data_IF_354219981782
#
_entry.id   IF_354219981782
#
_cell.length_a   1.000
_cell.length_b   1.000
_cell.length_c   1.000
_cell.angle_alpha   90.00
_cell.angle_beta   90.00
_cell.angle_gamma   90.00
#
_symmetry.space_group_name_H-M   'P 1'
#
loop_
_entity.id
_entity.type
_entity.pdbx_description
1 polymer ?
#
# COMPACT_ATOMS: atom_id res chain seq x y z
N UNK A 1 -40.65 -61.45 17.90
CA UNK A 1 -40.83 -60.20 16.27
C UNK A 1 -39.58 -59.72 16.65
N UNK A 2 -38.63 -59.98 15.36
CA UNK A 2 -37.12 -59.02 15.29
C UNK A 2 -38.14 -57.96 14.22
N UNK A 3 -37.52 -56.69 14.74
CA UNK A 3 -37.46 -55.75 13.29
C UNK A 3 -36.32 -54.55 14.61
N UNK A 4 -35.23 -54.95 13.64
CA UNK A 4 -33.70 -54.05 13.73
C UNK A 4 -33.99 -52.62 12.99
N UNK A 5 -34.01 -51.05 13.53
CA UNK A 5 -34.02 -50.03 13.16
C UNK A 5 -32.29 -49.40 13.25
N UNK A 6 -31.65 -49.47 12.47
CA UNK A 6 -30.73 -48.28 12.34
C UNK A 6 -30.26 -47.62 13.10
N UNK A 7 -28.63 -47.61 13.00
CA UNK A 7 -28.05 -46.51 13.81
C UNK A 7 -28.51 -45.12 12.65
N UNK A 8 -28.09 -44.45 13.45
CA UNK A 8 -27.99 -42.96 13.36
C UNK A 8 -26.71 -42.01 13.94
N UNK A 9 -25.62 -42.50 13.38
CA UNK A 9 -24.41 -41.66 13.48
C UNK A 9 -24.61 -40.25 13.37
N UNK A 10 -24.81 -39.15 14.14
CA UNK A 10 -24.64 -38.15 14.12
C UNK A 10 -23.40 -37.45 14.58
N UNK A 11 -22.33 -37.43 13.53
CA UNK A 11 -20.96 -36.71 13.64
C UNK A 11 -21.29 -35.21 13.33
N UNK A 12 -21.52 -34.26 14.73
CA UNK A 12 -21.52 -33.26 14.09
C UNK A 12 -20.42 -32.66 14.21
N UNK A 13 -19.49 -32.83 13.31
CA UNK A 13 -18.17 -32.06 12.88
C UNK A 13 -18.45 -30.69 12.93
N UNK A 14 -18.46 -30.17 13.64
CA UNK A 14 -18.49 -28.52 14.46
C UNK A 14 -16.86 -28.05 13.40
N UNK A 15 -17.06 -27.42 11.91
CA UNK A 15 -16.44 -26.81 11.16
C UNK A 15 -16.28 -25.47 12.06
N UNK A 16 -14.98 -25.42 13.11
CA UNK A 16 -14.53 -24.02 13.64
C UNK A 16 -14.35 -23.20 12.19
N UNK A 17 -15.08 -22.72 11.68
CA UNK A 17 -14.77 -21.45 10.83
C UNK A 17 -13.15 -20.81 11.21
N UNK A 18 -12.40 -20.43 10.86
CA UNK A 18 -11.28 -19.78 11.32
C UNK A 18 -11.61 -18.36 11.39
N UNK A 19 -11.92 -17.61 12.86
CA UNK A 19 -12.28 -16.69 12.95
C UNK A 19 -10.37 -16.24 13.35
N UNK A 20 -9.77 -15.73 12.04
CA UNK A 20 -8.55 -15.24 12.37
C UNK A 20 -8.35 -14.04 13.04
N UNK A 21 -8.12 -14.43 14.37
CA UNK A 21 -8.10 -13.62 15.75
C UNK A 21 -6.63 -13.26 15.51
N UNK A 22 -6.19 -11.74 14.53
CA UNK A 22 -5.39 -10.77 14.78
C UNK A 22 -5.41 -10.11 15.71
N UNK A 23 -5.27 -10.45 16.91
CA UNK A 23 -5.05 -9.60 18.19
C UNK A 23 -4.24 -8.63 17.85
N UNK A 24 -4.44 -7.44 17.50
CA UNK A 24 -3.73 -6.11 17.23
C UNK A 24 -4.67 -5.11 17.67
N UNK A 25 -4.32 -4.26 18.69
CA UNK A 25 -4.82 -3.05 19.30
C UNK A 25 -4.20 -2.17 17.36
N UNK A 26 -5.08 -2.59 16.60
CA UNK A 26 -4.35 -1.62 15.27
C UNK A 26 -5.16 -0.48 15.51
N UNK A 27 -4.19 0.68 15.17
CA UNK A 27 -5.55 2.05 15.08
C UNK A 27 -5.63 1.69 13.61
N UNK A 28 -6.57 2.28 12.75
CA UNK A 28 -7.23 1.89 11.93
C UNK A 28 -6.29 2.78 10.53
N UNK A 29 -5.49 2.06 9.99
CA UNK A 29 -5.10 2.93 8.83
C UNK A 29 -5.58 3.36 7.62
N UNK A 30 -5.63 4.81 8.11
CA UNK A 30 -6.45 5.34 7.02
C UNK A 30 -5.67 5.85 5.53
N UNK A 31 -6.19 5.25 4.77
CA UNK A 31 -5.51 5.62 3.59
C UNK A 31 -6.58 6.71 2.67
N UNK A 32 -6.01 7.68 3.09
CA UNK A 32 -6.61 8.66 2.07
C UNK A 32 -6.36 9.06 0.58
N UNK A 33 -7.84 8.69 0.12
CA UNK A 33 -7.76 8.62 -1.80
C UNK A 33 -7.42 9.73 -2.27
N UNK A 34 -5.91 9.79 -2.33
CA UNK A 34 -5.43 10.68 -3.01
C UNK A 34 -4.27 10.09 -3.67
N UNK A 35 -4.10 10.61 -4.80
CA UNK A 35 -3.34 10.44 -5.82
C UNK A 35 -1.97 10.50 -5.49
N UNK A 36 -0.95 9.24 -5.10
CA UNK A 36 0.63 9.75 -4.55
C UNK A 36 1.68 9.59 -5.74
N UNK A 37 2.56 9.80 -6.35
CA UNK A 37 3.36 10.14 -7.32
C UNK A 37 4.46 9.52 -6.47
N UNK A 38 5.05 8.10 -6.73
CA UNK A 38 6.38 7.32 -5.98
C UNK A 38 7.14 6.61 -7.12
N UNK A 39 8.38 6.62 -6.64
CA UNK A 39 9.18 6.00 -7.38
C UNK A 39 10.02 4.77 -6.30
N UNK A 40 10.63 3.54 -6.84
CA UNK A 40 11.95 2.64 -6.16
C UNK A 40 12.81 3.63 -6.45
N UNK A 41 14.46 3.29 -6.19
CA UNK A 41 15.50 4.06 -5.54
C UNK A 41 16.00 4.01 -7.30
N UNK A 42 15.99 3.23 -8.29
CA UNK A 42 15.75 2.93 -9.45
C UNK A 42 14.95 2.79 -10.48
N UNK A 43 13.61 3.22 -10.24
CA UNK A 43 12.67 2.90 -11.59
C UNK A 43 12.23 4.32 -11.61
N UNK A 44 10.87 5.06 -12.21
CA UNK A 44 10.34 6.02 -12.64
C UNK A 44 9.44 6.64 -11.25
N UNK A 45 9.04 7.85 -11.48
CA UNK A 45 7.64 8.23 -10.97
C UNK A 45 6.63 7.66 -11.40
N UNK A 46 5.92 6.72 -10.72
CA UNK A 46 4.42 6.03 -10.47
C UNK A 46 3.41 6.83 -10.25
N UNK A 47 2.03 6.57 -10.51
CA UNK A 47 1.12 7.23 -9.77
C UNK A 47 0.23 6.00 -8.86
N UNK A 48 -0.08 6.16 -7.87
CA UNK A 48 -0.89 5.13 -6.86
C UNK A 48 -2.04 6.15 -6.47
N UNK A 49 -3.02 5.00 -6.30
CA UNK A 49 -4.46 5.71 -6.04
C UNK A 49 -4.77 5.96 -4.84
N UNK A 50 -4.08 5.45 -3.91
CA UNK A 50 -3.57 5.77 -2.38
C UNK A 50 -2.51 5.66 -1.84
N UNK A 51 -2.08 6.04 -0.46
CA UNK A 51 -0.66 6.24 -0.07
C UNK A 51 -0.85 4.77 0.53
N UNK A 52 -1.89 3.91 0.52
CA UNK A 52 -1.58 2.21 1.07
C UNK A 52 -0.82 1.78 0.42
N UNK A 53 -1.44 2.00 -1.53
CA UNK A 53 -0.47 0.88 -2.47
C UNK A 53 0.58 1.22 -2.94
N UNK A 54 1.18 2.41 -2.32
CA UNK A 54 2.92 2.71 -2.31
C UNK A 54 3.42 1.58 -1.66
N UNK A 55 4.39 1.15 -2.37
CA UNK A 55 5.31 -0.13 -2.06
C UNK A 55 6.20 0.60 -0.69
N UNK A 56 6.46 -0.03 0.46
CA UNK A 56 7.65 -0.11 0.99
C UNK A 56 8.80 0.40 0.20
N UNK A 57 9.34 1.21 1.03
CA UNK A 57 10.93 1.91 0.26
C UNK A 57 11.03 2.57 -0.71
N UNK A 58 9.56 3.04 -1.15
CA UNK A 58 9.35 3.86 -2.49
C UNK A 58 9.87 5.47 -1.68
N UNK A 59 10.23 6.21 -2.44
CA UNK A 59 10.58 7.67 -2.76
C UNK A 59 9.05 8.44 -3.16
N UNK A 60 8.45 9.50 -2.48
CA UNK A 60 7.48 10.40 -2.96
C UNK A 60 7.92 11.04 -4.03
N UNK A 61 7.36 11.32 -4.96
CA UNK A 61 7.78 12.93 -5.99
C UNK A 61 7.13 13.61 -5.91
N UNK A 62 7.79 14.88 -6.53
CA UNK A 62 7.13 15.89 -6.23
C UNK A 62 7.59 16.96 -7.57
N UNK A 63 7.54 18.00 -7.61
CA UNK A 63 7.51 19.00 -8.91
C UNK A 63 7.05 18.44 -9.63
N UNK A 64 7.07 19.54 -10.77
CA UNK A 64 6.31 19.93 -11.90
C UNK A 64 4.40 19.44 -11.66
N UNK A 65 3.97 18.38 -12.29
CA UNK A 65 2.93 17.34 -12.36
C UNK A 65 2.80 16.23 -11.09
N UNK A 66 3.80 16.43 -10.80
CA UNK A 66 3.61 15.23 -9.45
C UNK A 66 3.37 16.21 -7.74
N UNK A 67 2.92 17.40 -8.01
CA UNK A 67 2.50 18.13 -6.56
C UNK A 67 3.61 18.50 -5.56
N UNK A 68 3.38 18.49 -4.61
CA UNK A 68 4.28 18.73 -3.26
C UNK A 68 4.27 17.75 -2.45
N UNK A 69 5.53 17.83 -1.81
CA UNK A 69 5.56 16.87 -0.44
C UNK A 69 5.39 17.28 0.68
N UNK A 70 5.26 16.64 1.75
CA UNK A 70 4.29 16.46 2.96
C UNK A 70 4.88 17.74 3.94
N UNK A 71 4.34 18.15 4.52
CA UNK A 71 4.76 19.16 5.85
C UNK A 71 6.02 18.59 6.65
N UNK A 72 7.19 19.41 6.21
CA UNK A 72 8.07 19.36 6.97
C UNK A 72 9.27 18.45 6.01
N UNK A 73 8.55 18.37 4.64
CA UNK A 73 9.66 17.73 3.82
C UNK A 73 9.95 18.55 2.60
N UNK A 74 11.09 18.39 1.72
CA UNK A 74 11.32 19.44 1.21
C UNK A 74 11.43 18.82 -0.32
N UNK A 75 11.08 19.17 -1.41
CA UNK A 75 11.17 18.53 -3.04
C UNK A 75 12.28 18.88 -2.98
N UNK A 76 13.16 17.77 -3.33
CA UNK A 76 14.86 18.27 -3.83
C UNK A 76 14.66 17.62 -5.43
N UNK A 77 15.33 17.53 -6.58
CA UNK A 77 15.78 17.69 -7.29
C UNK A 77 16.29 15.47 -7.45
N UNK A 78 15.91 15.03 -8.04
CA UNK A 78 15.62 13.57 -8.03
C UNK A 78 17.69 13.16 -8.76
N UNK A 79 18.40 12.83 -7.51
CA UNK A 79 20.05 12.65 -8.46
C UNK A 79 19.81 11.04 -9.19
N UNK A 80 18.74 10.44 -9.05
CA UNK A 80 18.58 9.15 -9.89
C UNK A 80 18.06 9.53 -11.01
N UNK A 81 17.46 10.45 -11.55
CA UNK A 81 17.16 11.06 -12.81
C UNK A 81 18.06 11.16 -14.06
N UNK A 82 17.95 11.32 -14.75
CA UNK A 82 18.72 11.65 -15.62
C UNK A 82 18.50 13.25 -16.34
N UNK A 83 17.31 14.42 -16.08
CA UNK A 83 16.76 15.63 -15.85
C UNK A 83 18.29 16.38 -15.06
N UNK A 84 19.07 16.75 -16.03
CA UNK A 84 20.31 17.99 -15.44
C UNK A 84 19.44 19.22 -14.77
N UNK A 85 19.52 19.28 -13.63
CA UNK A 85 19.44 20.78 -12.93
C UNK A 85 19.60 21.53 -13.73
N UNK A 86 18.62 22.55 -14.35
CA UNK A 86 19.11 23.83 -15.38
C UNK A 86 18.66 23.88 -16.63
N UNK A 87 18.26 22.97 -17.17
CA UNK A 87 17.56 22.82 -18.53
C UNK A 87 16.27 22.56 -18.56
N UNK A 88 15.58 22.41 -18.25
CA UNK A 88 13.93 22.64 -17.95
C UNK A 88 13.50 22.73 -16.27
N UNK A 89 12.24 23.74 -15.89
CA UNK A 89 12.13 23.88 -14.96
C UNK A 89 11.12 22.27 -14.16
N UNK A 90 11.19 21.38 -15.26
CA UNK A 90 9.70 20.48 -14.35
C UNK A 90 10.09 18.85 -14.55
N UNK A 91 11.90 18.99 -13.80
CA UNK A 91 12.92 18.04 -13.53
C UNK A 91 11.82 17.24 -12.20
N UNK A 92 11.16 15.71 -12.34
CA UNK A 92 10.63 15.38 -11.09
C UNK A 92 12.05 15.31 -10.00
N UNK A 93 11.26 16.12 -8.53
CA UNK A 93 12.14 16.01 -7.55
C UNK A 93 11.58 14.28 -7.05
N UNK A 94 12.47 13.95 -5.63
CA UNK A 94 11.80 13.54 -4.61
C UNK A 94 11.55 14.25 -3.43
N UNK A 95 11.07 13.96 -2.52
CA UNK A 95 10.32 14.61 -0.84
C UNK A 95 11.52 13.62 0.22
N UNK A 96 12.50 14.72 0.79
CA UNK A 96 13.39 14.67 1.65
C UNK A 96 12.81 14.87 3.21
#
# INVERSE_FOLDING_TARGET
>A
MRTWMKLGLMAAAVLGLGACTGDGEEEPIVCPQVVVFARSSTGTCESFSTSCDVPQGYLRCCGGLFGGCATGTSCVDDPSDTCAPGASADCPGICQ
#
